data_IF_239289259452
#
_entry.id   IF_239289259452
#
_cell.length_a   1.000
_cell.length_b   1.000
_cell.length_c   1.000
_cell.angle_alpha   90.00
_cell.angle_beta   90.00
_cell.angle_gamma   90.00
#
_symmetry.space_group_name_H-M   'P 1'
#
loop_
_entity.id
_entity.type
_entity.pdbx_description
1 polymer ?
#
# COMPACT_ATOMS: atom_id res chain seq x y z
N UNK A 1 26.91 8.79 11.97
CA UNK A 1 26.17 8.49 11.32
C UNK A 1 24.76 8.85 11.93
N UNK A 2 24.48 9.95 11.39
CA UNK A 2 22.74 10.63 11.78
C UNK A 2 21.23 9.75 11.56
N UNK A 3 21.10 9.35 12.60
CA UNK A 3 19.40 8.70 11.96
C UNK A 3 18.73 9.88 11.91
N UNK A 4 19.04 10.34 10.87
CA UNK A 4 17.63 10.96 10.33
C UNK A 4 16.21 10.55 11.28
N UNK A 5 15.57 11.02 12.47
CA UNK A 5 14.21 10.81 12.47
C UNK A 5 13.07 11.72 11.37
N UNK A 6 13.32 11.04 10.29
CA UNK A 6 12.17 11.39 9.07
C UNK A 6 11.29 11.50 9.85
N UNK A 7 10.73 12.57 9.91
CA UNK A 7 8.89 12.97 10.25
C UNK A 7 8.52 11.94 8.99
N UNK A 8 7.77 10.99 9.14
CA UNK A 8 7.26 10.21 7.96
C UNK A 8 5.87 10.24 7.46
N UNK A 9 6.44 11.40 6.33
CA UNK A 9 5.67 11.97 5.25
C UNK A 9 5.19 10.67 4.57
N UNK A 10 3.51 10.64 5.18
CA UNK A 10 3.79 9.08 3.92
C UNK A 10 3.73 9.04 2.78
N UNK A 11 4.66 8.99 2.10
CA UNK A 11 5.04 9.18 0.51
C UNK A 11 4.47 7.69 -0.09
N UNK A 12 3.83 7.82 -1.62
CA UNK A 12 3.55 6.58 -2.20
C UNK A 12 4.07 6.04 -1.96
N UNK A 13 5.84 5.62 -2.49
CA UNK A 13 7.06 4.47 -2.04
C UNK A 13 7.19 3.97 -0.80
N UNK A 14 7.05 5.25 0.48
CA UNK A 14 6.69 4.70 1.40
C UNK A 14 5.69 3.30 1.92
N UNK A 15 4.21 4.00 1.40
CA UNK A 15 3.25 3.13 1.62
C UNK A 15 3.54 1.76 0.62
N UNK A 16 4.06 2.56 -0.54
CA UNK A 16 4.32 0.86 -1.36
C UNK A 16 5.14 -0.13 -0.89
N UNK A 17 5.80 0.23 -0.06
CA UNK A 17 6.70 -0.67 0.91
C UNK A 17 5.80 -1.31 1.95
N UNK A 18 5.14 -0.64 3.09
CA UNK A 18 4.13 -1.01 3.29
C UNK A 18 3.68 -2.07 3.26
N UNK A 19 2.68 -1.91 1.78
CA UNK A 19 1.93 -2.69 1.22
C UNK A 19 2.49 -4.16 1.07
N UNK A 20 3.93 -4.02 0.69
CA UNK A 20 4.49 -5.14 -0.16
C UNK A 20 4.91 -6.11 0.91
N UNK A 21 5.47 -5.40 2.25
CA UNK A 21 5.70 -6.23 3.43
C UNK A 21 4.38 -6.62 4.04
N UNK A 22 3.08 -6.60 4.04
CA UNK A 22 2.32 -7.19 4.37
C UNK A 22 1.66 -8.09 3.16
N UNK A 23 1.82 -7.97 2.17
CA UNK A 23 1.56 -8.86 1.14
C UNK A 23 2.82 -10.02 1.25
N UNK A 24 3.79 -10.25 1.26
CA UNK A 24 4.99 -11.03 1.65
C UNK A 24 4.83 -11.29 2.83
N UNK A 25 4.51 -11.38 3.58
CA UNK A 25 4.02 -11.87 5.32
C UNK A 25 2.35 -12.64 5.16
N UNK A 26 1.48 -12.00 4.35
CA UNK A 26 0.41 -12.92 3.98
C UNK A 26 0.33 -13.89 3.24
N UNK A 27 1.72 -14.15 2.28
CA UNK A 27 1.98 -15.55 1.74
C UNK A 27 2.92 -16.07 2.10
N UNK A 28 3.80 -15.50 3.06
CA UNK A 28 5.24 -16.43 4.08
C UNK A 28 6.28 -16.43 2.99
N UNK A 29 6.53 -15.18 2.52
CA UNK A 29 7.78 -15.22 1.48
C UNK A 29 8.23 -14.23 1.84
N UNK A 30 9.45 -13.36 1.52
CA UNK A 30 10.02 -12.58 1.23
C UNK A 30 9.61 -10.84 0.35
N UNK A 31 9.58 -9.94 1.04
CA UNK A 31 9.64 -8.69 0.89
C UNK A 31 10.26 -8.13 -0.70
N UNK A 32 11.41 -9.08 -0.84
CA UNK A 32 12.51 -8.49 -2.23
C UNK A 32 11.90 -9.21 -3.03
N UNK A 33 11.38 -10.55 -2.87
CA UNK A 33 10.26 -11.54 -3.75
C UNK A 33 9.83 -10.63 -4.38
N UNK A 34 8.66 -11.09 -3.70
CA UNK A 34 7.04 -9.90 -3.85
C UNK A 34 7.03 -8.79 -4.04
N UNK A 35 8.12 -7.87 -4.30
CA UNK A 35 8.45 -6.69 -4.90
C UNK A 35 9.16 -6.57 -6.11
N UNK A 36 9.92 -7.62 -6.43
CA UNK A 36 10.80 -8.12 -8.01
C UNK A 36 9.66 -8.40 -8.61
N UNK A 37 8.53 -9.62 -8.56
CA UNK A 37 7.49 -10.01 -8.69
C UNK A 37 6.54 -8.97 -9.29
N UNK A 38 5.84 -8.37 -8.28
CA UNK A 38 5.35 -7.12 -9.01
C UNK A 38 5.81 -5.99 -9.74
N UNK A 39 7.11 -5.76 -10.03
CA UNK A 39 8.07 -4.44 -10.76
C UNK A 39 7.93 -5.43 -11.99
N UNK A 40 8.27 -6.64 -11.97
CA UNK A 40 8.34 -7.70 -13.51
C UNK A 40 6.87 -7.55 -13.99
N UNK A 41 5.69 -7.27 -13.37
CA UNK A 41 4.79 -7.33 -14.10
C UNK A 41 4.29 -6.18 -14.73
N UNK A 42 4.99 -5.44 -14.40
CA UNK A 42 4.98 -3.85 -15.29
C UNK A 42 5.22 -2.82 -14.23
N UNK A 43 4.67 -1.75 -14.54
CA UNK A 43 5.16 -0.09 -13.92
C UNK A 43 4.09 0.00 -13.37
N UNK A 44 2.68 -0.69 -13.10
CA UNK A 44 1.98 -0.68 -12.08
C UNK A 44 1.41 -1.20 -11.09
N UNK A 45 2.42 -2.22 -11.23
CA UNK A 45 2.89 -3.32 -10.24
C UNK A 45 1.48 -4.06 -9.70
N UNK A 46 1.11 -4.60 -10.81
CA UNK A 46 -0.04 -5.90 -10.94
C UNK A 46 -0.60 -6.54 -9.96
N UNK A 47 -1.70 -6.57 -9.20
CA UNK A 47 -1.24 -7.57 -7.76
C UNK A 47 -2.81 -8.04 -8.01
N UNK A 48 -3.27 -9.68 -7.56
CA UNK A 48 -4.68 -10.08 -6.88
C UNK A 48 -5.12 -9.18 -6.30
N UNK A 49 -6.16 -9.39 -6.56
CA UNK A 49 -7.66 -8.16 -5.45
C UNK A 49 -7.59 -8.77 -4.58
N UNK A 50 -7.87 -10.00 -4.54
CA UNK A 50 -8.41 -10.61 -3.06
C UNK A 50 -6.82 -10.24 -1.90
N UNK A 51 -5.89 -10.68 -2.60
CA UNK A 51 -4.59 -10.19 -1.39
C UNK A 51 -4.68 -8.51 -1.06
N UNK A 52 -5.00 -7.87 -2.06
CA UNK A 52 -5.16 -5.77 -1.78
C UNK A 52 -6.51 -6.24 -0.62
N UNK A 53 -7.55 -6.90 -0.86
CA UNK A 53 -8.76 -6.64 0.30
C UNK A 53 -8.55 -7.46 1.48
N UNK A 54 -7.50 -8.62 1.71
CA UNK A 54 -6.94 -9.05 2.71
C UNK A 54 -6.06 -8.27 3.57
N UNK A 55 -4.86 -7.55 2.79
CA UNK A 55 -3.94 -6.19 3.27
C UNK A 55 -4.65 -4.97 3.49
N UNK A 56 -5.97 -4.93 2.95
CA UNK A 56 -6.45 -3.47 2.92
C UNK A 56 -7.33 -3.02 4.22
N UNK A 57 -8.06 -3.99 5.01
CA UNK A 57 -8.61 -4.11 6.55
C UNK A 57 -7.03 -3.43 7.40
N UNK A 58 -6.14 -4.13 7.11
CA UNK A 58 -4.86 -4.30 7.86
C UNK A 58 -4.12 -2.82 7.74
N UNK A 59 -3.99 -2.29 6.34
CA UNK A 59 -3.89 -1.17 6.23
C UNK A 59 -4.92 0.58 6.80
N UNK A 60 -6.21 0.05 6.47
CA UNK A 60 -6.94 1.47 6.98
C UNK A 60 -7.02 0.98 8.61
N UNK A 61 -6.45 0.22 9.38
CA UNK A 61 -6.11 -0.37 10.90
C UNK A 61 -4.56 0.24 11.13
N UNK A 62 -3.91 -0.11 10.44
CA UNK A 62 -2.53 0.60 10.28
C UNK A 62 -2.22 2.22 10.90
N UNK A 63 -3.17 2.87 9.26
CA UNK A 63 -2.84 4.38 9.76
C UNK A 63 -3.85 4.80 10.13
N UNK A 64 -4.78 4.06 10.75
CA UNK A 64 -6.29 4.54 11.39
C UNK A 64 -7.62 5.06 10.31
N UNK A 65 -6.89 4.88 9.19
CA UNK A 65 -7.69 5.95 8.07
C UNK A 65 -8.97 5.03 7.77
N UNK A 66 -10.00 5.51 6.79
CA UNK A 66 -11.27 4.49 5.90
C UNK A 66 -10.86 5.52 4.58
N UNK A 67 -10.83 4.53 4.08
CA UNK A 67 -10.62 4.17 2.66
C UNK A 67 -12.18 4.22 1.37
N UNK A 68 -12.94 5.37 0.77
CA UNK A 68 -13.79 5.02 0.92
C UNK A 68 -14.11 4.02 -0.51
N UNK A 69 -15.72 3.20 -0.61
CA UNK A 69 -16.13 2.43 -1.23
C UNK A 69 -15.72 3.01 -3.28
N UNK A 70 -16.12 4.09 -3.30
CA UNK A 70 -15.54 4.61 -4.59
C UNK A 70 -14.03 4.29 -4.85
N UNK A 71 -12.67 4.79 -4.24
CA UNK A 71 -11.67 4.31 -4.47
C UNK A 71 -11.58 3.22 -3.96
N UNK A 72 -12.17 2.38 -3.43
CA UNK A 72 -11.62 0.95 -3.48
C UNK A 72 -12.23 0.44 -4.87
N UNK A 73 -12.60 0.93 -5.38
CA UNK A 73 -12.81 0.29 -7.07
C UNK A 73 -12.05 -0.60 -7.77
N UNK A 74 -12.37 -1.57 -8.76
CA UNK A 74 -11.69 -2.61 -9.17
C UNK A 74 -10.04 -2.80 -9.89
N UNK A 75 -9.84 -1.31 -9.98
CA UNK A 75 -8.53 -0.70 -10.68
C UNK A 75 -7.90 -0.47 -9.67
N UNK A 76 -8.09 -0.06 -8.27
CA UNK A 76 -7.20 0.34 -6.78
C UNK A 76 -6.57 -0.73 -6.53
N UNK A 77 -7.95 -2.13 -6.74
CA UNK A 77 -7.19 -3.44 -6.02
C UNK A 77 -6.32 -4.36 -7.06
N UNK A 78 -6.33 -3.90 -7.89
CA UNK A 78 -5.64 -4.98 -9.30
C UNK A 78 -4.40 -3.90 -9.46
N UNK A 79 -3.36 -2.47 -8.60
CA UNK A 79 -2.16 -2.43 -8.76
C UNK A 79 -1.71 -1.64 -7.81
N UNK A 80 -0.69 -2.26 -7.18
CA UNK A 80 0.13 -1.77 -6.05
C UNK A 80 0.55 -0.30 -5.95
N UNK A 81 0.24 0.12 -6.83
CA UNK A 81 0.69 1.60 -7.01
C UNK A 81 -0.72 2.42 -6.84
N UNK A 82 -1.54 1.99 -7.55
CA UNK A 82 -2.52 2.61 -7.86
C UNK A 82 -3.71 2.69 -6.24
N UNK A 83 -3.27 1.20 -5.34
CA UNK A 83 -3.57 1.39 -4.18
C UNK A 83 -2.86 2.39 -3.19
N UNK A 84 -1.67 2.09 -3.10
CA UNK A 84 -1.31 3.31 -2.35
C UNK A 84 -1.55 4.58 -2.45
N UNK A 85 -2.17 5.14 -3.75
CA UNK A 85 -2.05 6.55 -4.05
C UNK A 85 -3.64 6.74 -3.22
N UNK A 86 -4.32 5.45 -3.57
CA UNK A 86 -5.79 5.63 -2.38
C UNK A 86 -5.83 5.95 -0.78
N UNK A 87 -4.69 5.01 -0.65
CA UNK A 87 -4.03 5.32 1.09
C UNK A 87 -3.72 6.58 1.33
N UNK A 88 -2.99 7.12 0.48
CA UNK A 88 -2.34 8.50 0.59
C UNK A 88 -3.14 9.38 0.80
N UNK A 89 -4.10 9.68 -0.64
CA UNK A 89 -5.41 10.26 -0.65
C UNK A 89 -5.97 10.58 0.52
N UNK A 90 -6.54 9.05 1.61
CA UNK A 90 -7.09 8.97 1.93
C UNK A 90 -6.05 9.84 4.01
N UNK A 91 -5.08 9.08 3.98
CA UNK A 91 -4.13 10.10 4.97
C UNK A 91 -4.20 11.59 5.41
N UNK A 92 -4.06 11.96 4.06
CA UNK A 92 -4.00 13.37 3.56
C UNK A 92 -5.24 14.31 3.67
N UNK A 93 -6.79 13.41 3.39
CA UNK A 93 -7.82 13.79 4.10
C UNK A 93 -8.28 13.99 4.98
N UNK A 94 -7.95 12.97 5.86
CA UNK A 94 -8.44 12.78 7.37
C UNK A 94 -7.55 13.46 8.62
N UNK A 95 -5.92 13.94 7.52
CA UNK A 95 -4.99 14.89 8.71
C UNK A 95 -5.89 16.52 8.40
N UNK A 96 -6.47 16.73 7.03
CA UNK A 96 -6.74 17.86 6.93
C UNK A 96 -8.72 18.46 7.81
N UNK A 97 -9.12 17.38 8.15
CA UNK A 97 -10.27 17.56 8.70
C UNK A 97 -9.72 17.23 10.12
#
# INVERSE_FOLDING_TARGET
>A
MGRALSTVTPSTDGIITVIIDFLAQLQGRSAADVRAELEAGGPQMPVDSLLIVEILTRIETHYAIAIPADRKSAQATRSVRAFAHAVLEAIIERQQS
#
